data_IF_139490408391
#
_entry.id   IF_139490408391
#
_cell.length_a   1.000
_cell.length_b   1.000
_cell.length_c   1.000
_cell.angle_alpha   90.00
_cell.angle_beta   90.00
_cell.angle_gamma   90.00
#
_symmetry.space_group_name_H-M   'P 1'
#
loop_
_entity.id
_entity.type
_entity.pdbx_description
1 polymer ?
#
# COMPACT_ATOMS: atom_id res chain seq x y z
N UNK A 1 9.61 9.00 2.38
CA UNK A 1 9.38 9.67 0.81
C UNK A 1 8.63 10.84 0.72
N UNK A 2 9.08 11.78 -0.14
CA UNK A 2 8.38 13.03 -0.29
C UNK A 2 6.74 12.45 -0.83
N UNK A 3 5.27 12.43 0.06
CA UNK A 3 4.32 12.45 -0.76
C UNK A 3 4.10 12.80 -1.65
N UNK A 4 4.12 14.40 -1.62
CA UNK A 4 3.79 15.38 -3.08
C UNK A 4 4.15 15.10 -4.03
N UNK A 5 5.69 14.60 -3.92
CA UNK A 5 6.36 14.34 -5.15
C UNK A 5 6.17 12.49 -5.97
N UNK A 6 5.63 12.30 -5.05
CA UNK A 6 4.97 10.77 -5.43
C UNK A 6 3.69 11.16 -6.03
N UNK A 7 2.69 11.91 -5.18
CA UNK A 7 1.23 11.32 -6.27
C UNK A 7 1.86 12.77 -7.91
N UNK A 8 2.33 13.46 -7.69
CA UNK A 8 2.75 14.09 -8.88
C UNK A 8 3.53 13.15 -9.73
N UNK A 9 4.62 12.49 -9.57
CA UNK A 9 5.10 11.78 -10.39
C UNK A 9 3.88 10.37 -10.70
N UNK A 10 3.21 10.05 -9.88
CA UNK A 10 1.90 9.12 -10.38
C UNK A 10 0.77 9.99 -11.52
N UNK A 11 0.45 11.43 -11.09
CA UNK A 11 -0.36 11.87 -12.22
C UNK A 11 0.88 11.70 -13.45
N UNK A 12 1.88 12.24 -13.63
CA UNK A 12 2.36 12.36 -14.96
C UNK A 12 2.76 10.93 -15.66
N UNK A 13 2.66 9.76 -15.00
CA UNK A 13 2.72 8.44 -15.49
C UNK A 13 1.33 8.28 -16.06
N UNK A 14 0.60 8.37 -15.28
CA UNK A 14 -0.93 8.19 -16.10
C UNK A 14 -1.17 8.70 -17.52
N UNK A 15 -0.68 10.49 -17.43
CA UNK A 15 -1.09 10.86 -18.32
C UNK A 15 -0.31 10.62 -19.69
N UNK A 16 1.26 9.92 -19.33
CA UNK A 16 2.46 9.61 -20.33
C UNK A 16 1.54 8.03 -20.84
N UNK A 17 0.72 7.31 -20.16
CA UNK A 17 0.34 6.10 -20.33
C UNK A 17 -0.70 6.24 -21.10
N UNK A 18 -1.79 7.18 -20.96
CA UNK A 18 -2.82 7.37 -21.72
C UNK A 18 -2.34 7.80 -23.42
N UNK A 19 -1.42 8.95 -23.28
CA UNK A 19 -0.53 9.18 -24.83
C UNK A 19 -0.21 8.03 -25.42
N UNK A 20 0.30 7.13 -24.71
CA UNK A 20 1.28 5.96 -25.55
C UNK A 20 -0.02 4.82 -25.69
N UNK A 21 -0.94 4.51 -25.24
CA UNK A 21 -2.32 3.88 -25.42
C UNK A 21 -2.54 3.88 -26.44
N UNK A 22 -2.99 5.81 -26.55
CA UNK A 22 -3.64 6.47 -28.20
C UNK A 22 -2.35 6.19 -29.00
N UNK A 23 -1.45 6.32 -29.00
CA UNK A 23 0.02 5.67 -29.89
C UNK A 23 -0.03 4.35 -30.35
N UNK A 24 -0.79 3.92 -29.63
CA UNK A 24 -0.57 2.05 -30.33
C UNK A 24 0.67 1.21 -29.20
N UNK A 25 1.40 1.96 -28.75
CA UNK A 25 2.50 1.33 -27.68
C UNK A 25 2.26 -0.09 -27.24
N UNK A 26 2.92 -1.18 -27.30
CA UNK A 26 1.86 -2.38 -26.60
C UNK A 26 3.35 -2.66 -25.04
N UNK A 27 3.92 -2.16 -25.03
CA UNK A 27 4.86 -3.03 -24.09
C UNK A 27 5.30 -1.43 -23.19
N UNK A 28 5.38 -0.73 -23.85
CA UNK A 28 5.74 0.48 -22.50
C UNK A 28 4.94 0.90 -21.96
N UNK A 29 3.29 0.43 -22.04
CA UNK A 29 2.49 0.77 -21.04
C UNK A 29 2.41 -0.11 -20.10
N UNK A 30 3.01 -1.25 -19.80
CA UNK A 30 3.00 -2.07 -18.69
C UNK A 30 3.89 -1.94 -17.83
N UNK A 31 5.00 -1.06 -18.15
CA UNK A 31 6.25 -0.86 -17.14
C UNK A 31 5.73 0.50 -16.97
N UNK A 32 4.97 1.43 -17.14
CA UNK A 32 4.46 2.92 -16.11
C UNK A 32 3.12 1.82 -15.28
N UNK A 33 2.35 1.20 -16.01
CA UNK A 33 1.65 0.59 -14.90
C UNK A 33 2.17 0.26 -13.53
N UNK A 34 3.31 -0.76 -13.84
CA UNK A 34 4.07 -1.38 -12.81
C UNK A 34 4.68 -0.16 -11.45
N UNK A 35 5.18 0.39 -12.10
CA UNK A 35 5.59 1.72 -11.71
C UNK A 35 4.70 2.68 -10.94
N UNK A 36 3.23 2.79 -11.77
CA UNK A 36 2.49 3.58 -11.27
C UNK A 36 1.86 2.77 -10.10
N UNK A 37 1.66 1.46 -9.82
CA UNK A 37 1.19 0.61 -8.30
C UNK A 37 2.70 0.44 -7.65
N UNK A 38 3.80 0.24 -7.93
CA UNK A 38 4.75 0.25 -6.96
C UNK A 38 4.28 1.58 -6.15
N UNK A 39 4.77 2.62 -6.74
CA UNK A 39 4.67 4.36 -6.04
C UNK A 39 3.18 4.32 -5.73
N UNK A 40 2.29 4.03 -6.00
CA UNK A 40 0.59 3.78 -4.96
C UNK A 40 0.49 3.56 -3.73
N UNK A 41 1.79 2.48 -3.39
CA UNK A 41 1.64 1.49 -2.65
C UNK A 41 2.83 2.16 -1.67
N UNK A 42 3.34 2.85 -2.17
CA UNK A 42 4.52 4.30 -0.99
C UNK A 42 3.52 5.25 -0.56
N UNK A 43 2.25 5.48 -0.57
CA UNK A 43 1.53 6.34 -0.40
C UNK A 43 0.99 5.76 0.95
N UNK A 44 0.29 6.19 1.90
CA UNK A 44 0.44 5.28 3.41
C UNK A 44 -1.11 5.16 3.29
N UNK A 45 -1.52 4.20 3.80
CA UNK A 45 -2.99 3.98 3.89
C UNK A 45 -3.25 3.32 5.54
N UNK A 46 -4.45 3.64 6.00
CA UNK A 46 -4.82 3.37 7.02
C UNK A 46 -5.39 1.91 7.05
N UNK A 47 -5.05 1.13 8.00
CA UNK A 47 -5.72 -0.32 8.21
C UNK A 47 -6.47 -0.11 8.52
N UNK A 48 -7.99 -1.31 7.82
CA UNK A 48 -9.45 -1.61 8.82
C UNK A 48 -9.12 -1.97 9.85
N UNK A 49 -9.39 -1.33 11.55
CA UNK A 49 -9.39 -2.33 12.38
C UNK A 49 -10.73 -3.22 12.37
N UNK A 50 -10.63 -3.88 12.38
CA UNK A 50 -11.02 -5.66 12.84
C UNK A 50 -12.02 -6.36 14.21
N UNK A 51 -11.31 -5.27 15.05
CA UNK A 51 -11.63 -5.42 16.28
C UNK A 51 -10.67 -6.21 17.15
N UNK A 52 -10.68 -6.76 18.49
CA UNK A 52 -9.53 -7.38 19.28
C UNK A 52 -9.65 -9.33 18.65
N UNK A 53 -8.37 -9.81 18.81
CA UNK A 53 -8.12 -11.16 18.50
C UNK A 53 -7.82 -11.87 20.10
N UNK A 54 -8.61 -12.66 20.56
CA UNK A 54 -8.64 -13.14 22.03
C UNK A 54 -7.34 -14.05 22.09
N UNK A 55 -6.73 -13.51 22.52
CA UNK A 55 -5.14 -14.35 22.95
C UNK A 55 -5.36 -14.70 24.08
N UNK A 56 -5.03 -15.92 24.45
CA UNK A 56 -5.15 -16.58 25.57
C UNK A 56 -4.16 -16.05 26.43
N UNK A 57 -2.71 -14.55 26.37
CA UNK A 57 -2.37 -14.40 26.98
C UNK A 57 -2.84 -12.66 27.01
N UNK A 58 -2.83 -12.16 25.66
CA UNK A 58 -3.25 -10.76 25.46
C UNK A 58 -4.38 -10.91 24.72
N UNK A 59 -5.08 -9.41 24.51
CA UNK A 59 -5.88 -9.73 23.49
C UNK A 59 -5.24 -8.33 22.68
N UNK A 60 -5.37 -8.64 21.43
CA UNK A 60 -4.28 -7.74 20.03
C UNK A 60 -5.29 -7.49 19.47
N UNK A 61 -5.38 -6.28 18.66
CA UNK A 61 -6.10 -5.37 17.63
C UNK A 61 -5.68 -6.01 16.44
N UNK A 62 -6.36 -6.47 15.64
CA UNK A 62 -6.19 -6.49 14.25
C UNK A 62 -6.60 -5.94 13.09
N UNK A 63 -6.12 -5.80 12.02
CA UNK A 63 -6.09 -5.38 11.04
C UNK A 63 -6.25 -5.61 9.57
N UNK A 64 -7.01 -5.52 8.66
CA UNK A 64 -7.35 -5.50 7.54
C UNK A 64 -6.28 -4.59 6.75
N UNK A 65 -5.47 -5.07 5.48
CA UNK A 65 -4.67 -4.21 4.49
C UNK A 65 -5.90 -3.93 3.60
N UNK A 66 -6.05 -2.70 3.68
CA UNK A 66 -7.14 -1.80 2.79
C UNK A 66 -6.96 -2.20 1.09
N UNK A 67 -5.09 -2.59 0.86
CA UNK A 67 -5.38 -2.60 -0.71
C UNK A 67 -5.10 -4.52 -1.14
N UNK A 68 -5.02 -5.49 -0.44
CA UNK A 68 -5.05 -6.75 -0.92
C UNK A 68 -5.70 -7.77 0.20
N UNK A 69 -6.19 -7.14 1.24
CA UNK A 69 -7.31 -7.65 2.25
C UNK A 69 -7.14 -8.57 3.08
N UNK A 70 -5.66 -8.79 3.45
CA UNK A 70 -4.69 -9.27 4.10
C UNK A 70 -5.27 -8.74 5.97
N UNK A 71 -5.80 -10.06 6.55
CA UNK A 71 -7.14 -9.36 7.60
C UNK A 71 -5.95 -10.18 9.09
N UNK A 72 -4.47 -10.16 8.90
CA UNK A 72 -3.64 -10.36 9.55
C UNK A 72 -2.47 -9.66 10.10
N UNK A 73 -2.84 -8.21 10.00
CA UNK A 73 -1.84 -7.33 10.12
C UNK A 73 -2.21 -7.05 11.93
N UNK A 74 -1.10 -6.56 12.36
CA UNK A 74 -1.18 -6.32 13.89
C UNK A 74 -0.16 -4.94 13.65
N UNK A 75 -0.22 -3.49 14.07
CA UNK A 75 0.97 -2.73 14.05
C UNK A 75 2.26 -3.32 14.69
N UNK A 76 1.97 -3.89 16.13
CA UNK A 76 3.44 -4.02 16.40
C UNK A 76 3.25 -5.98 16.46
N UNK A 77 4.16 -6.58 15.06
CA UNK A 77 4.41 -8.06 15.09
C UNK A 77 5.02 -8.54 16.35
N UNK A 78 5.85 -7.60 17.29
CA UNK A 78 6.95 -7.57 18.46
C UNK A 78 6.87 -6.89 19.15
N UNK A 79 7.65 -6.75 20.38
CA UNK A 79 8.09 -5.51 20.68
C UNK A 79 9.00 -4.63 19.94
N UNK A 80 9.45 -5.40 18.98
CA UNK A 80 11.22 -4.24 18.37
C UNK A 80 10.50 -4.35 16.87
N UNK A 81 9.46 -4.80 16.30
CA UNK A 81 9.04 -4.15 15.01
C UNK A 81 7.92 -4.33 14.64
N UNK A 82 7.59 -2.90 14.01
CA UNK A 82 5.94 -1.75 13.64
C UNK A 82 6.25 -2.78 12.14
N UNK A 83 5.20 -2.85 11.81
CA UNK A 83 4.75 -3.18 10.57
C UNK A 83 4.11 -1.86 9.75
N UNK A 84 5.63 -1.06 9.62
CA UNK A 84 4.81 -0.41 8.55
C UNK A 84 4.83 0.02 6.98
N UNK A 85 4.82 -1.33 6.98
CA UNK A 85 4.31 -2.02 5.23
C UNK A 85 3.22 -3.36 5.64
N UNK A 86 2.71 -3.66 4.63
CA UNK A 86 1.65 -4.83 4.64
C UNK A 86 2.95 -5.84 4.31
N UNK A 87 2.46 -6.83 4.82
CA UNK A 87 3.33 -7.75 4.56
C UNK A 87 3.44 -8.98 3.11
N UNK A 88 2.13 -9.00 3.16
CA UNK A 88 1.76 -9.64 1.64
C UNK A 88 1.66 -8.46 0.44
N UNK A 89 1.82 -7.49 0.44
CA UNK A 89 1.36 -6.90 -0.62
C UNK A 89 1.85 -5.47 -1.12
N UNK A 90 3.26 -5.30 0.27
CA UNK A 90 4.08 -3.99 0.55
C UNK A 90 3.24 -2.46 0.62
N UNK A 91 1.88 -2.45 0.40
CA UNK A 91 1.37 -1.25 1.09
C UNK A 91 1.78 -0.94 2.54
N UNK A 92 2.43 0.43 1.94
CA UNK A 92 2.43 1.72 3.35
C UNK A 92 1.57 1.69 4.22
N UNK A 93 1.73 1.53 5.47
CA UNK A 93 0.84 1.58 5.87
C UNK A 93 0.99 2.82 6.91
N UNK A 94 -0.50 3.55 7.57
CA UNK A 94 -0.73 4.34 8.67
C UNK A 94 -1.23 4.04 9.83
N UNK A 95 -0.54 3.98 10.85
CA UNK A 95 -0.41 3.35 12.00
C UNK A 95 -1.53 4.80 12.76
N UNK A 96 -0.96 5.85 12.21
CA UNK A 96 -1.22 7.40 12.91
C UNK A 96 -3.27 7.10 13.70
N UNK A 97 -3.38 7.51 15.10
CA UNK A 97 -4.94 7.79 14.99
C UNK A 97 -5.85 8.61 15.10
#
# INVERSE_FOLDING_TARGET
>A
MDEKKVREAIKYFKIMLFDMEGMGFKYIPKYYETAIEALEKQLPKRPRENGMSDGLIKKTKYYTCQTCGNCLLTEMMNERQNTNYCWDCGQRLDWSE
#
